data_IF_520431725460
#
_entry.id   IF_520431725460
#
_cell.length_a   1.000
_cell.length_b   1.000
_cell.length_c   1.000
_cell.angle_alpha   90.00
_cell.angle_beta   90.00
_cell.angle_gamma   90.00
#
_symmetry.space_group_name_H-M   'P 1'
#
loop_
_entity.id
_entity.type
_entity.pdbx_description
1 polymer ?
#
# COMPACT_ATOMS: atom_id res chain seq x y z
N UNK A 1 -19.96 6.70 -7.70
CA UNK A 1 -20.13 5.37 -6.18
C UNK A 1 -19.18 6.38 -5.04
N UNK A 2 -17.82 7.52 -5.13
CA UNK A 2 -17.57 7.77 -3.88
C UNK A 2 -18.98 8.81 -3.68
N UNK A 3 -19.34 9.84 -4.26
CA UNK A 3 -20.47 10.70 -4.11
C UNK A 3 -21.54 9.85 -3.61
N UNK A 4 -21.91 8.80 -3.91
CA UNK A 4 -23.14 8.16 -2.81
C UNK A 4 -22.57 7.64 -1.72
N UNK A 5 -21.24 7.24 -1.97
CA UNK A 5 -20.88 6.75 -0.29
C UNK A 5 -20.75 8.02 0.90
N UNK A 6 -20.57 9.25 0.23
CA UNK A 6 -20.42 10.76 0.84
C UNK A 6 -22.08 11.11 1.18
N UNK A 7 -22.64 11.04 0.42
CA UNK A 7 -23.74 11.34 0.96
C UNK A 7 -24.67 9.90 1.71
N UNK A 8 -24.01 8.95 2.03
CA UNK A 8 -24.40 7.51 3.31
C UNK A 8 -23.55 8.39 4.28
N UNK A 9 -22.87 8.83 4.03
CA UNK A 9 -21.71 8.97 5.36
C UNK A 9 -22.93 10.27 6.38
N UNK A 10 -22.97 11.06 5.41
CA UNK A 10 -23.47 12.45 5.69
C UNK A 10 -24.68 11.70 6.40
N UNK A 11 -25.62 11.22 5.84
CA UNK A 11 -26.68 11.03 6.44
C UNK A 11 -26.63 9.92 7.98
N UNK A 12 -25.12 9.36 7.99
CA UNK A 12 -24.87 8.27 8.86
C UNK A 12 -24.33 9.54 10.02
N UNK A 13 -23.56 10.60 9.78
CA UNK A 13 -23.36 11.48 11.14
C UNK A 13 -24.35 12.37 11.47
N UNK A 14 -25.66 12.53 10.41
CA UNK A 14 -26.67 13.37 11.44
C UNK A 14 -27.17 12.15 11.93
N UNK A 15 -27.38 10.78 11.99
CA UNK A 15 -28.11 10.21 12.89
C UNK A 15 -27.33 9.86 14.02
N UNK A 16 -25.84 9.56 14.14
CA UNK A 16 -24.81 9.60 15.29
C UNK A 16 -25.36 10.95 16.05
N UNK A 17 -25.49 12.02 15.78
CA UNK A 17 -25.67 13.17 16.14
C UNK A 17 -26.68 12.92 16.42
N UNK A 18 -27.78 12.41 16.70
CA UNK A 18 -29.32 11.81 17.67
C UNK A 18 -28.82 11.05 18.93
N UNK A 19 -28.03 9.85 18.40
CA UNK A 19 -27.88 8.92 18.88
C UNK A 19 -26.70 8.78 20.30
N UNK A 20 -26.80 8.76 21.47
CA UNK A 20 -25.59 8.31 22.61
C UNK A 20 -24.85 7.76 22.32
N UNK A 21 -24.68 6.29 21.68
CA UNK A 21 -24.55 5.01 21.61
C UNK A 21 -23.09 5.03 21.45
N UNK A 22 -22.11 4.03 21.68
CA UNK A 22 -20.54 3.98 21.45
C UNK A 22 -20.67 4.30 19.80
N UNK A 23 -19.88 5.44 19.32
CA UNK A 23 -19.41 5.26 18.07
C UNK A 23 -18.90 4.46 17.34
N UNK A 24 -17.89 3.77 17.82
CA UNK A 24 -17.22 2.61 17.31
C UNK A 24 -17.82 1.29 16.87
N UNK A 25 -19.30 1.17 17.91
CA UNK A 25 -20.01 0.06 17.68
C UNK A 25 -20.81 -0.16 16.68
N UNK A 26 -21.64 1.12 16.84
CA UNK A 26 -22.70 1.89 15.44
C UNK A 26 -21.83 2.02 14.31
N UNK A 27 -20.58 2.08 13.73
CA UNK A 27 -19.76 2.37 12.75
C UNK A 27 -20.03 1.19 11.97
N UNK A 28 -19.28 0.03 12.70
CA UNK A 28 -19.08 -1.21 12.27
C UNK A 28 -20.15 -1.98 12.00
N UNK A 29 -21.51 -1.49 13.16
CA UNK A 29 -22.29 -2.73 12.15
C UNK A 29 -22.98 -1.37 11.04
N UNK A 30 -23.00 -0.20 10.84
CA UNK A 30 -23.56 0.01 9.55
C UNK A 30 -23.06 0.40 8.20
N UNK A 31 -21.79 0.37 8.41
CA UNK A 31 -20.79 0.30 7.16
C UNK A 31 -21.19 -0.68 6.23
N UNK A 32 -21.57 -2.01 6.59
CA UNK A 32 -22.52 -2.40 5.54
C UNK A 32 -23.58 -1.69 4.59
N UNK A 33 -24.12 -1.40 5.60
CA UNK A 33 -25.73 -0.73 5.19
C UNK A 33 -25.49 0.54 4.18
N UNK A 34 -24.18 1.18 4.79
CA UNK A 34 -23.48 2.23 3.96
C UNK A 34 -23.29 1.90 2.68
N UNK A 35 -22.61 0.88 2.74
CA UNK A 35 -22.07 -0.04 0.95
C UNK A 35 -23.03 -0.17 0.46
N UNK A 36 -24.26 -0.83 1.25
CA UNK A 36 -25.57 -1.52 0.38
C UNK A 36 -25.92 -0.41 0.05
N UNK A 37 -26.79 0.61 0.51
CA UNK A 37 -26.96 2.14 0.13
C UNK A 37 -26.46 2.62 -1.19
N UNK A 38 -25.38 2.76 -0.97
CA UNK A 38 -24.00 3.21 -1.91
C UNK A 38 -24.54 2.52 -3.03
N UNK A 39 -24.38 1.00 -3.12
CA UNK A 39 -24.56 0.42 -4.39
C UNK A 39 -25.66 0.47 -4.43
N UNK A 40 -27.18 0.64 -4.62
CA UNK A 40 -28.47 0.64 -4.57
C UNK A 40 -28.16 2.44 -5.21
N UNK A 41 -27.44 2.97 -4.86
CA UNK A 41 -27.36 4.36 -6.02
C UNK A 41 -26.66 4.45 -6.99
N UNK A 42 -25.98 3.29 -7.67
CA UNK A 42 -25.26 3.53 -8.09
C UNK A 42 -26.57 2.87 -9.94
N UNK A 43 -27.33 1.59 -9.37
CA UNK A 43 -28.06 1.09 -10.05
C UNK A 43 -29.50 1.48 -9.75
N UNK A 44 -30.21 2.13 -11.16
CA UNK A 44 -31.56 2.72 -10.72
C UNK A 44 -32.68 1.17 -10.20
N UNK A 45 -32.85 1.68 -8.94
CA UNK A 45 -34.20 0.38 -8.25
C UNK A 45 -34.58 0.05 -8.97
N UNK A 46 -35.52 0.65 -10.23
CA UNK A 46 -36.48 0.10 -11.08
C UNK A 46 -35.71 -0.59 -12.51
N UNK A 47 -34.79 -0.88 -12.26
CA UNK A 47 -34.02 -1.85 -13.43
C UNK A 47 -34.20 -3.11 -13.54
N UNK A 48 -34.94 -3.85 -14.11
CA UNK A 48 -34.75 -5.23 -14.52
C UNK A 48 -34.19 -6.03 -15.39
N UNK A 49 -33.43 -6.67 -15.07
CA UNK A 49 -32.43 -7.69 -16.44
C UNK A 49 -33.00 -8.85 -16.54
N UNK A 50 -32.89 -9.46 -17.40
CA UNK A 50 -32.80 -10.86 -18.07
C UNK A 50 -31.62 -11.73 -17.35
N UNK A 51 -32.01 -12.68 -16.58
CA UNK A 51 -30.97 -13.44 -16.16
C UNK A 51 -31.78 -14.94 -16.04
N UNK A 52 -31.20 -16.06 -16.41
CA UNK A 52 -31.38 -16.88 -16.40
C UNK A 52 -32.97 -17.53 -17.17
N UNK A 53 -33.34 -16.90 -17.59
CA UNK A 53 -34.77 -16.98 -18.38
C UNK A 53 -35.87 -16.37 -17.42
N UNK A 54 -35.64 -15.78 -16.16
CA UNK A 54 -36.09 -14.83 -15.39
C UNK A 54 -35.92 -13.90 -15.87
N UNK A 55 -36.93 -12.22 -15.24
CA UNK A 55 -36.57 -10.87 -15.16
C UNK A 55 -36.29 -10.39 -13.56
N UNK A 56 -35.22 -10.38 -13.14
CA UNK A 56 -34.72 -10.01 -11.81
C UNK A 56 -34.54 -8.58 -11.38
N UNK A 57 -34.72 -7.86 -10.52
CA UNK A 57 -34.11 -6.30 -10.35
C UNK A 57 -33.13 -6.50 -9.75
N UNK A 58 -32.19 -5.89 -10.59
CA UNK A 58 -30.89 -5.60 -10.78
C UNK A 58 -30.24 -5.33 -9.43
N UNK A 59 -30.99 -4.04 -8.73
CA UNK A 59 -30.51 -3.29 -7.37
C UNK A 59 -30.88 -4.65 -6.23
N UNK A 60 -31.79 -5.50 -6.36
CA UNK A 60 -31.69 -6.63 -4.97
C UNK A 60 -31.17 -7.82 -5.23
N UNK A 61 -31.04 -8.02 -6.71
CA UNK A 61 -29.85 -9.19 -7.01
C UNK A 61 -28.43 -8.73 -6.81
N UNK A 62 -28.20 -7.23 -7.12
CA UNK A 62 -26.53 -7.57 -6.51
C UNK A 62 -26.58 -7.16 -4.97
N UNK A 63 -27.51 -6.78 -4.09
CA UNK A 63 -27.72 -6.97 -3.12
C UNK A 63 -27.84 -8.19 -2.55
N UNK A 64 -28.30 -9.24 -2.70
CA UNK A 64 -27.93 -10.74 -2.71
C UNK A 64 -27.02 -10.94 -2.53
N UNK A 65 -26.23 -10.80 -4.04
CA UNK A 65 -25.08 -11.92 -4.36
C UNK A 65 -23.99 -10.94 -3.77
N UNK A 66 -23.75 -9.87 -3.36
CA UNK A 66 -22.20 -9.60 -2.66
C UNK A 66 -22.31 -9.32 -1.21
N UNK A 67 -20.94 -9.68 -1.19
CA UNK A 67 -20.60 -9.25 0.58
C UNK A 67 -19.74 -8.10 0.58
N UNK A 68 -20.86 -7.18 1.29
CA UNK A 68 -20.01 -6.14 1.36
C UNK A 68 -20.07 -5.51 3.23
N UNK A 69 -19.94 -6.93 4.12
CA UNK A 69 -19.26 -6.97 5.45
C UNK A 69 -17.40 -6.65 5.67
N UNK A 70 -17.05 -6.95 3.98
CA UNK A 70 -15.19 -7.07 4.18
C UNK A 70 -14.65 -5.93 4.71
N UNK A 71 -13.51 -5.73 5.82
CA UNK A 71 -12.78 -5.22 6.32
C UNK A 71 -11.85 -4.90 5.80
N UNK A 72 -11.10 -3.90 5.65
CA UNK A 72 -9.95 -3.38 5.32
C UNK A 72 -9.25 -3.21 6.17
N UNK A 73 -8.24 -4.09 6.72
CA UNK A 73 -7.34 -4.14 7.51
C UNK A 73 -6.35 -2.37 7.37
N UNK A 74 -6.08 -2.03 6.29
CA UNK A 74 -5.32 -0.65 6.36
C UNK A 74 -6.31 0.03 6.44
N UNK A 75 -7.63 0.25 7.07
CA UNK A 75 -8.38 1.29 7.21
C UNK A 75 -7.63 1.88 8.63
N UNK A 76 -7.62 3.01 9.33
CA UNK A 76 -7.79 3.18 10.20
C UNK A 76 -8.70 3.33 11.28
N UNK A 77 -8.38 3.29 12.37
CA UNK A 77 -9.54 3.10 13.77
C UNK A 77 -10.58 4.15 12.91
N UNK A 78 -12.29 4.18 13.47
CA UNK A 78 -13.08 5.00 13.25
C UNK A 78 -13.10 5.75 14.25
N UNK A 79 -13.10 5.71 15.39
CA UNK A 79 -13.41 6.07 16.42
C UNK A 79 -12.96 7.76 16.97
N UNK A 80 -11.68 7.86 16.65
CA UNK A 80 -11.05 9.46 16.59
C UNK A 80 -11.82 10.26 15.67
N UNK A 81 -12.27 9.47 14.39
CA UNK A 81 -12.35 10.65 13.34
C UNK A 81 -14.10 10.69 13.47
N UNK A 82 -14.64 9.74 13.85
CA UNK A 82 -16.30 9.74 14.30
C UNK A 82 -16.81 10.78 15.48
N UNK A 83 -15.71 10.57 16.42
CA UNK A 83 -15.34 11.67 17.70
C UNK A 83 -15.11 12.85 17.18
N UNK A 84 -14.73 13.01 16.40
CA UNK A 84 -14.53 14.45 15.70
C UNK A 84 -15.17 15.39 15.30
N UNK A 85 -15.79 14.39 14.09
CA UNK A 85 -16.71 15.02 13.15
C UNK A 85 -18.30 15.16 13.89
N UNK A 86 -18.63 14.04 14.96
CA UNK A 86 -20.00 13.99 15.73
C UNK A 86 -20.31 14.74 16.70
N UNK A 87 -19.11 15.10 17.60
CA UNK A 87 -19.03 14.82 19.08
C UNK A 87 -17.80 16.82 18.71
N UNK A 88 -17.41 17.01 17.86
CA UNK A 88 -16.33 18.00 18.20
C UNK A 88 -15.17 17.72 18.61
N UNK A 89 -14.94 16.89 19.38
CA UNK A 89 -13.87 16.09 20.21
C UNK A 89 -12.35 15.97 19.66
N UNK A 90 -11.77 17.10 20.02
CA UNK A 90 -10.03 17.11 19.77
C UNK A 90 -9.22 15.64 19.39
N UNK A 91 -8.58 15.78 18.24
CA UNK A 91 -8.01 14.81 17.32
C UNK A 91 -6.41 15.04 17.49
N UNK A 92 -6.07 14.06 17.45
CA UNK A 92 -4.64 13.60 17.86
C UNK A 92 -4.07 13.54 16.79
N UNK A 93 -3.31 15.03 16.69
CA UNK A 93 -2.67 14.49 15.45
C UNK A 93 -0.93 15.12 15.38
N UNK A 94 -0.41 14.19 14.37
CA UNK A 94 1.40 14.06 14.81
C UNK A 94 1.63 14.17 16.31
N UNK A 95 0.60 13.51 17.79
CA UNK A 95 1.23 13.75 18.71
C UNK A 95 0.64 14.88 19.48
N UNK A 96 -0.22 16.07 18.80
CA UNK A 96 -0.93 16.89 18.99
C UNK A 96 -2.28 17.12 19.20
N UNK A 97 -3.23 17.40 20.49
CA UNK A 97 -4.18 17.62 20.40
C UNK A 97 -4.63 18.77 19.66
N UNK A 98 -5.52 19.02 18.49
CA UNK A 98 -6.20 19.54 17.99
C UNK A 98 -7.54 19.74 18.28
N UNK A 99 -8.24 21.23 18.26
CA UNK A 99 -9.57 21.13 18.59
C UNK A 99 -9.99 21.18 16.64
N UNK A 100 -11.25 20.29 17.02
CA UNK A 100 -12.06 19.87 15.73
C UNK A 100 -12.08 20.72 14.72
N UNK A 101 -12.28 21.94 14.65
CA UNK A 101 -12.41 23.09 13.76
C UNK A 101 -10.80 23.69 13.74
N UNK A 102 -9.61 23.34 13.88
CA UNK A 102 -8.70 23.87 13.79
C UNK A 102 -8.26 23.28 12.21
N UNK A 103 -7.29 24.25 11.29
CA UNK A 103 -7.07 24.20 10.08
C UNK A 103 -6.62 22.48 9.61
N UNK A 104 -5.85 22.04 10.24
CA UNK A 104 -4.64 20.64 10.34
C UNK A 104 -5.34 19.51 10.84
N UNK A 105 -7.07 19.86 11.98
CA UNK A 105 -7.26 18.61 12.18
C UNK A 105 -8.54 18.59 10.98
N UNK A 106 -8.65 19.56 10.58
CA UNK A 106 -10.19 19.30 9.39
C UNK A 106 -9.03 18.68 7.95
N UNK A 107 -8.14 19.50 7.64
CA UNK A 107 -7.49 18.49 6.73
C UNK A 107 -6.99 17.23 6.94
N UNK A 108 -6.83 16.73 8.38
CA UNK A 108 -6.13 15.44 8.48
C UNK A 108 -7.93 14.30 8.60
N UNK A 109 -9.26 15.34 9.01
CA UNK A 109 -9.81 14.41 8.80
C UNK A 109 -10.71 13.73 7.48
N UNK A 110 -10.60 15.15 6.69
CA UNK A 110 -10.21 15.31 4.99
C UNK A 110 -9.98 13.97 4.76
N UNK A 111 -8.63 13.91 4.62
CA UNK A 111 -7.76 12.54 4.51
C UNK A 111 -8.24 11.63 4.86
N UNK A 112 -8.82 11.29 6.34
CA UNK A 112 -9.39 9.86 6.36
C UNK A 112 -10.86 9.31 6.12
N UNK A 113 -11.31 10.38 5.95
CA UNK A 113 -13.02 10.38 5.10
C UNK A 113 -12.37 10.00 3.78
N UNK A 114 -11.97 10.25 3.03
CA UNK A 114 -11.10 10.09 1.46
C UNK A 114 -10.79 8.86 1.30
N UNK A 115 -9.84 8.74 2.31
CA UNK A 115 -9.21 7.14 2.63
C UNK A 115 -10.30 6.02 2.75
N UNK A 116 -11.27 6.39 3.94
CA UNK A 116 -12.81 5.23 3.61
C UNK A 116 -13.33 5.38 2.47
N UNK A 117 -13.28 6.82 2.27
CA UNK A 117 -14.44 6.83 0.69
C UNK A 117 -14.09 5.43 -0.24
N UNK A 118 -12.52 5.66 -1.03
CA UNK A 118 -11.92 5.05 -1.73
C UNK A 118 -11.77 3.60 -1.66
N UNK A 119 -11.42 3.22 -0.66
CA UNK A 119 -11.07 1.99 0.25
C UNK A 119 -12.57 1.31 0.16
N UNK A 120 -13.49 1.75 0.59
CA UNK A 120 -15.33 1.34 0.52
C UNK A 120 -15.65 1.35 -1.22
N UNK A 121 -15.68 2.26 -1.73
CA UNK A 121 -15.51 2.14 -3.21
C UNK A 121 -14.70 0.68 -3.99
N UNK A 122 -13.10 1.09 -3.56
CA UNK A 122 -12.60 -0.24 -4.04
C UNK A 122 -13.34 -1.65 -3.20
N UNK A 123 -14.05 -2.02 -2.13
CA UNK A 123 -14.75 -3.25 -2.14
C UNK A 123 -15.75 -3.07 -2.46
N UNK A 124 -16.56 -2.33 -3.03
CA UNK A 124 -18.22 -2.38 -3.49
C UNK A 124 -17.91 -2.66 -5.37
N UNK A 125 -16.86 -1.80 -5.41
CA UNK A 125 -16.21 -2.47 -7.37
C UNK A 125 -16.06 -3.76 -7.47
N UNK A 126 -15.67 -4.20 -6.47
CA UNK A 126 -14.89 -5.48 -6.90
C UNK A 126 -16.09 -6.48 -6.55
N UNK A 127 -17.24 -6.26 -5.43
CA UNK A 127 -18.16 -7.38 -5.77
C UNK A 127 -19.40 -6.93 -6.97
N UNK A 128 -19.17 -5.69 -7.68
CA UNK A 128 -19.65 -5.37 -8.56
C UNK A 128 -19.19 -6.36 -9.56
N UNK A 129 -18.17 -5.77 -9.86
CA UNK A 129 -17.30 -7.11 -11.18
C UNK A 129 -17.44 -8.40 -11.01
N UNK A 130 -17.33 -8.56 -9.50
CA UNK A 130 -17.76 -9.85 -9.40
C UNK A 130 -18.91 -10.76 -9.82
N UNK A 131 -20.09 -9.73 -9.48
CA UNK A 131 -21.45 -10.02 -10.02
C UNK A 131 -22.08 -10.18 -11.81
N UNK A 132 -20.92 -9.19 -12.24
CA UNK A 132 -21.16 -9.05 -13.47
C UNK A 132 -20.29 -10.48 -14.29
N UNK A 133 -19.91 -11.08 -13.90
CA UNK A 133 -19.23 -12.40 -13.97
C UNK A 133 -20.42 -13.21 -14.10
N UNK A 134 -20.71 -13.50 -13.31
CA UNK A 134 -22.25 -14.43 -13.36
C UNK A 134 -23.39 -14.31 -14.46
N UNK A 135 -23.47 -13.12 -14.29
CA UNK A 135 -24.71 -12.30 -15.16
C UNK A 135 -24.60 -11.41 -16.26
N UNK A 136 -24.21 -11.86 -17.56
CA UNK A 136 -23.47 -11.26 -18.64
C UNK A 136 -24.77 -9.88 -19.31
N UNK A 137 -26.24 -9.80 -18.69
CA UNK A 137 -27.03 -8.77 -19.29
C UNK A 137 -26.55 -7.76 -18.24
N UNK A 138 -25.99 -7.90 -16.72
CA UNK A 138 -25.66 -6.90 -15.97
C UNK A 138 -24.27 -6.21 -16.44
N UNK A 139 -23.52 -7.04 -16.98
CA UNK A 139 -22.32 -6.81 -17.60
C UNK A 139 -22.51 -6.01 -18.88
N UNK A 140 -23.47 -6.37 -19.59
CA UNK A 140 -23.55 -5.25 -20.91
C UNK A 140 -24.66 -4.13 -20.52
N UNK A 141 -25.11 -3.93 -18.93
CA UNK A 141 -25.90 -3.10 -18.54
C UNK A 141 -24.59 -1.40 -17.76
N UNK A 142 -23.51 -2.22 -16.88
CA UNK A 142 -22.71 -1.58 -15.86
C UNK A 142 -21.69 -1.14 -16.69
N UNK A 143 -20.89 -2.54 -17.90
CA UNK A 143 -19.12 -2.45 -18.26
C UNK A 143 -19.10 -1.75 -19.31
N UNK A 144 -18.01 -1.14 -19.41
CA UNK A 144 -17.60 -0.95 -21.21
C UNK A 144 -17.62 -2.16 -22.01
N UNK A 145 -17.93 -1.76 -22.95
CA UNK A 145 -17.55 -2.57 -24.85
C UNK A 145 -16.20 -3.34 -23.94
N UNK A 146 -15.17 -3.04 -24.06
CA UNK A 146 -13.95 -3.86 -23.92
C UNK A 146 -13.89 -4.94 -22.53
N UNK A 147 -14.82 -4.63 -22.12
CA UNK A 147 -14.88 -5.69 -20.79
C UNK A 147 -16.32 -6.37 -20.52
N UNK A 148 -17.11 -6.70 -21.80
CA UNK A 148 -18.27 -7.31 -21.86
C UNK A 148 -17.59 -8.84 -22.18
N UNK A 149 -16.31 -9.05 -22.57
CA UNK A 149 -15.83 -10.29 -23.41
C UNK A 149 -15.30 -10.81 -22.06
N UNK A 150 -16.12 -12.39 -21.84
CA UNK A 150 -15.66 -13.22 -20.33
C UNK A 150 -14.73 -13.26 -19.99
N UNK A 151 -13.08 -13.42 -21.19
CA UNK A 151 -12.15 -13.53 -21.08
C UNK A 151 -11.29 -11.83 -20.66
N UNK A 152 -12.09 -10.78 -20.91
CA UNK A 152 -10.70 -9.58 -20.47
C UNK A 152 -11.51 -9.20 -19.26
N UNK A 153 -12.42 -9.21 -18.68
CA UNK A 153 -13.67 -9.34 -17.39
C UNK A 153 -12.88 -10.09 -16.35
N UNK A 154 -12.56 -11.69 -16.87
CA UNK A 154 -11.47 -12.51 -15.66
C UNK A 154 -10.51 -11.96 -16.15
N UNK A 155 -9.42 -11.75 -16.84
CA UNK A 155 -8.23 -11.14 -16.99
C UNK A 155 -8.16 -10.06 -15.52
N UNK A 156 -8.92 -8.99 -16.03
CA UNK A 156 -9.45 -7.94 -15.24
C UNK A 156 -9.35 -8.60 -13.55
N UNK A 157 -10.08 -9.14 -13.29
CA UNK A 157 -10.62 -9.52 -12.15
C UNK A 157 -8.75 -10.86 -11.01
N UNK A 158 -8.52 -11.32 -12.50
CA UNK A 158 -7.42 -12.33 -11.55
C UNK A 158 -5.88 -10.83 -12.00
N UNK A 159 -5.97 -9.90 -12.32
CA UNK A 159 -5.43 -8.93 -12.02
C UNK A 159 -5.12 -8.22 -11.16
N UNK A 160 -6.69 -7.65 -10.35
CA UNK A 160 -6.78 -7.13 -9.28
C UNK A 160 -6.73 -7.98 -8.34
N UNK A 161 -7.15 -9.84 -8.11
CA UNK A 161 -6.92 -10.59 -7.20
C UNK A 161 -5.48 -10.22 -6.95
N UNK A 162 -4.89 -10.71 -8.06
CA UNK A 162 -2.62 -10.95 -7.82
C UNK A 162 -2.49 -9.44 -6.99
N UNK A 163 -2.87 -8.42 -7.58
CA UNK A 163 -2.48 -7.14 -7.01
C UNK A 163 -2.97 -7.03 -5.67
N UNK A 164 -4.07 -7.88 -4.65
CA UNK A 164 -4.75 -7.64 -3.32
C UNK A 164 -3.81 -8.56 -2.83
N UNK A 165 -3.93 -9.48 -3.45
CA UNK A 165 -2.57 -10.45 -2.58
C UNK A 165 -1.17 -9.86 -2.42
N UNK A 166 -0.77 -9.58 -3.13
CA UNK A 166 0.62 -8.78 -3.34
C UNK A 166 0.54 -7.81 -2.52
N UNK A 167 -0.25 -6.85 -2.13
CA UNK A 167 -0.27 -5.84 -1.09
C UNK A 167 -0.18 -6.34 -0.15
N UNK A 168 -1.22 -7.48 0.08
CA UNK A 168 -1.19 -8.58 1.93
C UNK A 168 -0.45 -9.04 2.03
N UNK A 169 -0.03 -9.83 0.89
CA UNK A 169 1.61 -10.81 1.85
C UNK A 169 2.37 -10.12 1.84
N UNK A 170 2.96 -9.16 0.97
CA UNK A 170 4.06 -8.34 0.88
C UNK A 170 4.17 -6.55 0.94
N UNK A 171 3.24 -5.86 0.56
CA UNK A 171 3.54 -4.29 0.80
C UNK A 171 3.02 -4.23 2.18
N UNK A 172 1.69 -4.70 2.90
CA UNK A 172 1.50 -4.66 4.01
C UNK A 172 2.43 -4.97 5.28
N UNK A 173 2.94 -5.68 5.03
CA UNK A 173 4.23 -6.20 6.15
C UNK A 173 5.17 -5.21 6.13
N UNK A 174 5.88 -4.78 5.42
CA UNK A 174 6.76 -4.03 4.36
C UNK A 174 6.34 -3.19 5.41
N UNK A 175 5.33 -2.19 5.06
CA UNK A 175 4.53 -0.78 5.77
C UNK A 175 4.78 -1.06 7.33
N UNK A 176 3.71 -2.47 7.64
CA UNK A 176 3.91 -2.20 9.33
C UNK A 176 5.28 -2.48 9.99
N UNK A 177 6.02 -3.05 9.29
CA UNK A 177 7.80 -3.38 9.77
C UNK A 177 8.23 -1.44 9.85
N UNK A 178 8.07 -1.09 8.57
CA UNK A 178 8.44 0.76 8.55
C UNK A 178 7.73 1.25 9.28
N UNK A 179 6.50 1.04 10.36
CA UNK A 179 5.35 2.13 10.68
C UNK A 179 4.64 2.90 9.60
N UNK A 180 4.12 2.59 8.65
CA UNK A 180 4.36 3.24 7.32
C UNK A 180 2.47 3.18 7.49
N UNK A 181 1.63 4.08 7.58
CA UNK A 181 0.38 3.97 6.44
C UNK A 181 -0.10 4.65 5.53
N UNK A 182 -0.54 3.81 4.53
CA UNK A 182 -1.13 4.06 3.15
C UNK A 182 -2.55 4.97 3.19
N UNK A 183 -2.42 6.30 2.95
CA UNK A 183 -4.14 7.06 2.82
C UNK A 183 -4.33 7.04 1.18
N UNK A 184 -5.40 7.69 0.98
CA UNK A 184 -5.50 7.99 0.33
C UNK A 184 -6.53 9.44 -0.10
N UNK A 185 -5.99 10.41 -0.47
CA UNK A 185 -6.60 11.21 -0.21
C UNK A 185 -7.13 11.95 -2.08
N UNK A 186 -8.82 12.66 -2.06
CA UNK A 186 -8.83 13.54 -3.38
C UNK A 186 -8.47 14.95 -3.53
N UNK A 187 -7.67 14.65 -4.30
CA UNK A 187 -7.05 16.32 -4.41
C UNK A 187 -7.14 16.21 -6.28
N UNK A 188 -7.07 17.69 -6.99
CA UNK A 188 -7.00 18.25 -8.18
C UNK A 188 -7.85 16.93 -9.04
N UNK A 189 -9.22 16.26 -8.76
CA UNK A 189 -9.83 15.77 -9.36
C UNK A 189 -9.38 14.41 -9.32
N UNK A 190 -8.44 14.22 -8.87
CA UNK A 190 -7.37 12.69 -8.43
C UNK A 190 -7.53 11.96 -7.28
N UNK A 191 -6.91 10.56 -7.14
CA UNK A 191 -6.86 9.53 -5.91
C UNK A 191 -5.29 9.89 -5.64
N UNK A 192 -4.41 10.56 -4.58
CA UNK A 192 -3.22 10.57 -4.54
C UNK A 192 -3.08 9.91 -3.32
N UNK A 193 -2.15 9.56 -3.21
CA UNK A 193 -1.56 8.41 -2.02
C UNK A 193 -0.45 9.88 -1.09
N UNK A 194 -0.94 9.07 0.40
CA UNK A 194 -0.81 9.82 1.16
C UNK A 194 0.33 9.15 2.81
N UNK A 195 1.72 9.22 2.73
CA UNK A 195 2.22 8.13 3.55
C UNK A 195 2.09 9.21 4.90
N UNK A 196 1.79 8.06 5.96
CA UNK A 196 1.67 8.72 7.46
C UNK A 196 2.63 7.54 8.24
N UNK A 197 2.99 8.24 9.34
CA UNK A 197 4.18 7.57 9.83
C UNK A 197 3.17 7.40 11.55
N UNK A 198 3.02 6.44 11.75
CA UNK A 198 2.03 5.92 13.26
C UNK A 198 2.54 4.83 13.96
N UNK A 199 2.75 4.67 15.05
CA UNK A 199 2.75 3.50 15.86
C UNK A 199 1.81 2.33 15.93
N UNK A 200 2.59 0.95 14.81
CA UNK A 200 1.42 -0.09 14.37
C UNK A 200 1.60 -1.01 14.90
N UNK A 201 2.20 -1.33 16.07
CA UNK A 201 3.10 -2.73 16.97
C UNK A 201 1.71 -3.47 17.19
N UNK A 202 0.64 -2.85 17.73
CA UNK A 202 -0.38 -4.25 17.50
C UNK A 202 -0.73 -4.69 16.43
N UNK A 203 -1.14 -4.01 15.40
CA UNK A 203 -0.84 -4.94 14.13
C UNK A 203 0.01 -5.73 13.58
N UNK A 204 1.31 -5.24 14.11
CA UNK A 204 2.57 -6.21 13.04
C UNK A 204 2.79 -7.46 13.79
N UNK A 205 2.22 -7.33 15.77
CA UNK A 205 1.84 -8.79 15.75
C UNK A 205 0.46 -9.49 15.81
N UNK A 206 -0.13 -9.08 15.13
CA UNK A 206 -1.49 -9.34 14.47
C UNK A 206 -1.18 -10.41 12.92
N UNK A 207 0.49 -10.05 12.56
CA UNK A 207 0.50 -10.92 10.60
C UNK A 207 0.29 -11.99 10.80
N UNK A 208 -0.28 -12.68 9.83
CA UNK A 208 -0.23 -14.02 9.59
C UNK A 208 1.41 -14.88 9.51
N UNK A 209 2.01 -16.13 9.38
CA UNK A 209 3.06 -16.58 9.14
C UNK A 209 3.57 -15.96 8.01
N UNK A 210 3.29 -16.52 6.56
CA UNK A 210 3.47 -15.65 5.45
C UNK A 210 4.12 -14.74 5.47
N UNK A 211 3.35 -14.03 6.22
CA UNK A 211 3.26 -12.01 6.35
C UNK A 211 5.09 -12.11 7.47
N UNK A 212 5.16 -12.52 8.47
CA UNK A 212 5.84 -12.40 8.91
C UNK A 212 7.18 -13.16 8.97
N UNK A 213 7.36 -14.21 8.08
CA UNK A 213 8.34 -14.34 6.85
C UNK A 213 8.91 -12.93 6.41
N UNK A 214 8.09 -11.93 5.89
CA UNK A 214 8.84 -10.94 5.25
C UNK A 214 9.35 -9.91 5.88
N UNK A 215 8.48 -9.74 7.29
CA UNK A 215 8.80 -8.91 8.31
C UNK A 215 10.29 -9.73 9.00
N UNK A 216 10.64 -11.16 9.09
CA UNK A 216 12.02 -11.57 9.60
C UNK A 216 13.28 -11.60 8.34
N UNK A 217 12.58 -11.55 7.09
CA UNK A 217 13.62 -11.06 5.98
C UNK A 217 14.40 -9.78 5.99
N UNK A 218 13.46 -8.44 6.33
CA UNK A 218 13.70 -7.43 6.53
C UNK A 218 14.90 -7.21 7.61
N UNK A 219 14.26 -7.83 8.81
CA UNK A 219 15.02 -7.84 9.77
C UNK A 219 16.52 -8.26 10.05
N UNK A 220 16.48 -10.05 9.11
CA UNK A 220 17.53 -10.08 8.74
C UNK A 220 18.24 -9.25 8.05
N UNK A 221 17.55 -8.35 7.11
CA UNK A 221 18.77 -7.55 6.07
C UNK A 221 19.54 -6.62 7.25
N UNK A 222 18.32 -5.70 7.94
CA UNK A 222 19.09 -5.49 8.66
C UNK A 222 19.89 -5.21 9.67
N UNK A 223 19.77 -6.66 10.23
CA UNK A 223 21.44 -6.93 10.98
C UNK A 223 22.00 -7.60 10.23
N UNK A 224 22.15 -7.84 9.06
CA UNK A 224 23.41 -8.76 8.11
C UNK A 224 23.68 -7.61 7.56
N UNK A 225 23.36 -6.40 7.29
CA UNK A 225 23.33 -5.24 6.37
C UNK A 225 25.17 -4.98 7.13
N UNK A 226 25.79 -4.54 8.38
CA UNK A 226 26.72 -4.01 8.54
C UNK A 226 27.88 -5.36 8.54
N UNK A 227 27.43 -6.56 8.53
CA UNK A 227 28.24 -7.55 8.57
C UNK A 227 28.80 -7.78 6.86
N UNK A 228 27.96 -7.96 5.88
CA UNK A 228 28.26 -7.83 4.47
C UNK A 228 29.03 -6.91 4.11
N UNK A 229 28.43 -5.30 4.66
CA UNK A 229 29.26 -4.19 4.43
C UNK A 229 30.72 -3.66 4.94
N UNK A 230 31.67 -5.24 6.27
CA UNK A 230 32.17 -5.00 6.48
C UNK A 230 33.20 -5.95 5.91
N UNK A 231 32.68 -7.26 5.55
CA UNK A 231 33.61 -8.35 4.82
C UNK A 231 33.89 -7.71 3.35
N UNK A 232 32.97 -7.17 2.15
CA UNK A 232 33.26 -6.27 1.36
C UNK A 232 34.22 -5.03 1.44
N UNK A 233 34.26 -4.34 2.43
CA UNK A 233 35.58 -3.49 2.18
C UNK A 233 36.59 -4.43 2.57
N UNK A 234 36.64 -5.47 4.03
CA UNK A 234 37.88 -6.08 4.22
C UNK A 234 38.28 -6.64 2.20
N UNK A 235 37.68 -7.67 1.51
CA UNK A 235 38.11 -7.98 0.63
C UNK A 235 38.37 -6.44 -0.26
N UNK A 236 37.76 -5.43 -0.51
CA UNK A 236 38.40 -4.41 -1.15
C UNK A 236 39.66 -3.98 -0.50
N UNK A 237 39.94 -3.46 1.20
CA UNK A 237 41.40 -3.65 1.27
C UNK A 237 42.26 -4.88 1.13
N UNK A 238 42.04 -6.25 0.99
CA UNK A 238 42.97 -7.04 0.59
C UNK A 238 43.16 -6.90 -0.55
N UNK A 239 42.27 -6.54 -1.73
CA UNK A 239 42.85 -6.04 -3.12
C UNK A 239 43.62 -4.95 -3.48
N UNK A 240 43.30 -4.15 -2.30
CA UNK A 240 43.79 -2.79 -2.18
C UNK A 240 45.93 -3.08 -2.22
N UNK A 241 45.88 -3.73 -1.07
CA UNK A 241 47.13 -4.22 -0.58
C UNK A 241 47.89 -5.12 -1.44
N UNK A 242 46.77 -5.93 -1.66
CA UNK A 242 47.70 -7.24 -2.90
C UNK A 242 48.20 -6.27 -3.98
N UNK A 243 47.47 -5.31 -4.60
CA UNK A 243 48.09 -4.50 -5.99
C UNK A 243 48.65 -3.60 -5.94
N UNK A 244 48.79 -2.70 -4.64
CA UNK A 244 49.63 -1.90 -4.23
C UNK A 244 50.96 -2.46 -3.84
N UNK A 245 51.12 -3.44 -3.04
CA UNK A 245 52.72 -4.25 -2.76
C UNK A 245 53.31 -5.15 -3.88
N UNK A 246 52.50 -5.55 -4.88
CA UNK A 246 52.69 -6.45 -6.28
C UNK A 246 53.33 -5.61 -7.39
N UNK A 247 52.70 -4.25 -7.44
CA UNK A 247 52.50 -3.04 -8.72
C UNK A 247 53.99 -2.24 -8.09
N UNK A 248 53.88 -2.06 -6.54
CA UNK A 248 55.38 -1.50 -5.93
C UNK A 248 56.11 -2.37 -6.06
N UNK A 249 56.31 -3.68 -5.76
CA UNK A 249 57.48 -4.53 -5.98
C UNK A 249 58.10 -4.86 -7.41
N UNK A 250 56.75 -4.80 -8.73
CA UNK A 250 56.91 -5.35 -9.61
C UNK A 250 58.21 -4.00 -10.53
N UNK A 251 57.65 -2.97 -9.95
CA UNK A 251 58.51 -1.40 -10.15
C UNK A 251 59.68 -1.23 -9.75
N UNK A 252 59.57 -1.64 -8.64
CA UNK A 252 60.67 -1.49 -8.09
C UNK A 252 62.19 -2.91 -8.30
N UNK A 253 61.76 -3.61 -8.82
CA UNK A 253 62.41 -4.76 -9.50
C UNK A 253 63.12 -4.14 -10.35
N UNK A 254 62.09 -3.33 -11.27
CA UNK A 254 62.50 -3.22 -12.80
C UNK A 254 63.13 -1.78 -12.49
N UNK A 255 62.96 -1.02 -11.89
CA UNK A 255 63.79 0.02 -11.46
C UNK A 255 65.53 -0.49 -11.43
N UNK A 256 65.54 -1.77 -9.77
CA UNK A 256 66.96 -2.22 -9.60
C UNK A 256 67.62 -3.02 -10.72
N UNK A 257 66.92 -3.42 -12.07
CA UNK A 257 67.73 -4.43 -12.89
C UNK A 257 67.53 -2.97 -13.98
N UNK A 258 67.22 -2.07 -14.13
CA UNK A 258 67.91 -1.17 -14.95
C UNK A 258 69.06 -0.12 -13.99
N UNK A 259 69.37 0.08 -12.80
CA UNK A 259 70.23 0.44 -11.71
C UNK A 259 71.41 -0.31 -12.33
N UNK A 260 71.38 -1.74 -12.19
CA UNK A 260 72.48 -2.88 -12.05
C UNK A 260 72.57 -3.35 -13.51
N UNK A 261 72.04 -2.74 -14.71
CA UNK A 261 72.61 -2.80 -16.27
C UNK A 261 73.51 -1.77 -16.54
N UNK A 262 73.10 -0.32 -15.92
CA UNK A 262 73.82 0.77 -15.63
C UNK A 262 75.05 0.22 -15.17
N UNK A 263 75.05 -0.13 -13.71
CA UNK A 263 76.34 -0.22 -13.37
C UNK A 263 77.32 -1.16 -13.81
N UNK A 264 76.66 -2.17 -14.98
CA UNK A 264 77.87 -3.24 -15.62
C UNK A 264 78.52 -2.48 -16.97
N UNK A 265 77.60 -1.55 -17.52
CA UNK A 265 78.00 -0.52 -18.78
C UNK A 265 79.31 0.13 -18.40
N UNK A 266 79.23 0.97 -17.02
CA UNK A 266 80.26 1.85 -16.58
C UNK A 266 82.00 0.51 -16.26
N UNK A 267 81.65 -0.32 -16.01
CA UNK A 267 83.20 -1.80 -15.52
C UNK A 267 83.82 -2.12 -17.19
N UNK A 268 82.83 -1.86 -18.09
CA UNK A 268 83.94 -2.90 -19.40
C UNK A 268 84.48 -1.60 -19.56
N UNK A 269 84.80 0.04 -19.78
CA UNK A 269 85.26 1.31 -19.86
C UNK A 269 86.20 1.95 -19.28
N UNK A 270 87.16 1.58 -18.84
CA UNK A 270 87.97 1.35 -17.66
C UNK A 270 89.15 0.46 -17.92
N UNK A 271 90.08 0.60 -18.84
CA UNK A 271 91.18 -1.04 -18.42
C UNK A 271 91.73 -1.11 -20.38
N UNK A 272 91.73 -0.01 -20.88
CA UNK A 272 92.72 -0.09 -21.81
C UNK A 272 93.62 1.44 -21.98
N UNK A 273 94.19 1.65 -21.45
CA UNK A 273 95.64 2.00 -21.19
C UNK A 273 96.90 0.66 -21.37
#
# INVERSE_FOLDING_TARGET
MLLALLCQLDSLRQRLLADPAPLQESWEQWQPELRQQAMRSLVNSYVQLPCEGSLLPVADSLLRSSDLTGRDPELPEAQPMLASLVRAQPLLVDGQLLAADEPRAVLYLELLVSNWLVRSAELVSAELLASCAGWPELRRYLLQPELLATRNLERLRNQLNAQLRWSSWVERPISLYESRRRLYCLRDGAIRCQELTEPRDAELRQLGWLQQLVTLALESRDALAPQVQGLLRGLGDLVVVLLTRVLGRAIGLVGRGIAQGMGRGIAKGVGRS
#
